data_IF_043861338858
#
_entry.id   IF_043861338858
#
_cell.length_a   1.000
_cell.length_b   1.000
_cell.length_c   1.000
_cell.angle_alpha   90.00
_cell.angle_beta   90.00
_cell.angle_gamma   90.00
#
_symmetry.space_group_name_H-M   'P 1'
#
loop_
_entity.id
_entity.type
_entity.pdbx_description
1 polymer ?
#
# COMPACT_ATOMS: atom_id res chain seq x y z
N UNK A 1 -7.39 10.48 8.66
CA UNK A 1 -6.96 9.42 7.82
C UNK A 1 -8.10 9.00 7.37
N UNK A 2 -8.44 9.57 5.70
CA UNK A 2 -7.82 10.47 5.08
C UNK A 2 -9.11 10.34 4.07
N UNK A 3 -9.99 11.39 3.13
CA UNK A 3 -10.19 12.07 2.39
C UNK A 3 -9.38 13.29 2.41
N UNK A 4 -8.03 12.93 2.07
CA UNK A 4 -7.15 13.80 1.94
C UNK A 4 -7.04 13.89 0.76
N UNK A 5 -7.26 13.13 -0.36
CA UNK A 5 -7.34 12.99 -1.91
C UNK A 5 -8.41 13.40 -2.29
N UNK A 6 -9.37 14.25 -3.18
CA UNK A 6 -9.89 14.79 -3.63
C UNK A 6 -10.55 13.95 -4.41
N UNK A 7 -9.52 13.21 -5.21
CA UNK A 7 -9.53 11.91 -6.19
C UNK A 7 -9.96 10.44 -5.74
N UNK A 8 -10.45 10.54 -4.16
CA UNK A 8 -10.97 9.42 -3.81
C UNK A 8 -12.35 9.11 -4.28
N UNK A 9 -13.16 9.73 -4.40
CA UNK A 9 -14.14 10.11 -4.77
C UNK A 9 -14.81 9.81 -6.33
N UNK A 10 -14.15 10.20 -7.64
CA UNK A 10 -13.65 10.00 -8.77
C UNK A 10 -14.25 9.04 -9.42
N UNK A 11 -13.48 7.61 -8.76
CA UNK A 11 -13.84 6.43 -9.42
C UNK A 11 -14.33 5.24 -8.25
N UNK A 12 -15.44 4.28 -8.20
CA UNK A 12 -15.49 3.66 -7.64
C UNK A 12 -14.83 2.46 -6.64
N UNK A 13 -14.25 2.25 -7.79
CA UNK A 13 -12.87 1.06 -7.21
C UNK A 13 -12.00 1.94 -6.23
N UNK A 14 -11.68 2.97 -6.51
CA UNK A 14 -10.60 3.70 -5.60
C UNK A 14 -11.32 4.21 -4.33
N UNK A 15 -12.54 4.35 -4.65
CA UNK A 15 -13.27 4.83 -3.05
C UNK A 15 -13.55 3.60 -2.36
N UNK A 16 -13.87 2.34 -2.88
CA UNK A 16 -14.05 0.88 -2.32
C UNK A 16 -12.77 0.55 -1.68
N UNK A 17 -11.54 0.63 -2.10
CA UNK A 17 -9.97 0.31 -1.72
C UNK A 17 -9.78 1.18 -0.17
N UNK A 18 -10.49 2.44 -0.92
CA UNK A 18 -10.61 3.52 0.41
C UNK A 18 -11.14 3.20 1.61
N UNK A 19 -12.38 2.35 1.66
CA UNK A 19 -13.18 2.42 2.50
C UNK A 19 -12.59 1.03 3.54
N UNK A 20 -11.74 0.29 2.68
CA UNK A 20 -11.40 -1.02 2.98
C UNK A 20 -9.99 -0.69 4.20
N UNK A 21 -9.17 -0.06 3.54
CA UNK A 21 -7.94 0.63 4.43
C UNK A 21 -8.62 1.07 5.49
N UNK A 22 -9.47 1.94 5.92
CA UNK A 22 -9.96 2.59 6.39
C UNK A 22 -10.88 1.89 7.89
N UNK A 23 -11.69 0.77 7.27
CA UNK A 23 -12.15 -0.05 8.11
C UNK A 23 -11.23 -1.29 9.00
N UNK A 24 -9.90 -1.64 7.91
CA UNK A 24 -8.98 -2.37 8.21
C UNK A 24 -8.33 -1.56 9.64
N UNK A 25 -7.92 -0.11 9.47
CA UNK A 25 -7.46 0.29 11.10
C UNK A 25 -7.81 0.72 12.09
N UNK A 26 -9.55 0.58 11.93
CA UNK A 26 -10.31 0.23 12.93
C UNK A 26 -10.38 -1.22 13.60
N UNK A 27 -9.99 -2.23 12.57
CA UNK A 27 -10.24 -3.49 13.03
C UNK A 27 -9.00 -3.50 13.84
N UNK A 28 -7.74 -3.16 13.07
CA UNK A 28 -6.19 -3.08 13.88
C UNK A 28 -6.01 -2.98 14.85
N UNK A 29 -7.06 -1.54 15.40
CA UNK A 29 -6.48 -1.01 16.23
C UNK A 29 -7.49 -1.64 17.95
N UNK A 30 -8.43 -2.14 17.40
CA UNK A 30 -9.44 -2.40 18.13
C UNK A 30 -8.86 -3.81 18.69
N UNK A 31 -8.32 -4.90 17.82
CA UNK A 31 -7.58 -6.50 17.86
C UNK A 31 -6.20 -5.90 18.86
N UNK A 32 -4.79 -4.94 18.46
CA UNK A 32 -4.03 -4.32 19.47
C UNK A 32 -4.76 -3.44 21.08
N UNK A 33 -5.60 -2.72 20.70
CA UNK A 33 -6.26 -2.74 22.20
C UNK A 33 -6.51 -3.78 23.10
N UNK A 34 -7.11 -4.62 22.91
CA UNK A 34 -7.40 -6.25 23.38
C UNK A 34 -6.60 -7.15 23.81
N UNK A 35 -5.16 -6.81 22.79
CA UNK A 35 -3.86 -7.18 23.25
C UNK A 35 -3.00 -6.60 24.06
N UNK A 36 -3.12 -5.18 24.28
CA UNK A 36 -2.28 -4.67 25.27
C UNK A 36 -3.31 -3.01 25.71
N UNK A 37 -3.84 -4.07 26.83
CA UNK A 37 -5.14 -2.86 26.99
C UNK A 37 -4.67 -1.42 27.46
N UNK A 38 -3.26 -1.31 28.13
CA UNK A 38 -2.31 -0.16 28.76
C UNK A 38 -1.97 0.50 27.86
N UNK A 39 -2.36 0.41 26.37
CA UNK A 39 -1.61 1.32 25.32
C UNK A 39 -2.55 2.41 25.21
N UNK A 40 -2.28 3.73 24.70
CA UNK A 40 -3.09 5.15 24.96
C UNK A 40 -3.47 5.21 23.19
N UNK A 41 -4.30 5.80 23.43
CA UNK A 41 -5.36 5.94 21.74
C UNK A 41 -3.66 6.07 20.78
N UNK A 42 -3.14 7.42 20.98
CA UNK A 42 -2.15 7.77 19.93
C UNK A 42 -1.39 6.70 19.82
N UNK A 43 -0.75 5.61 20.52
CA UNK A 43 0.41 4.50 20.47
C UNK A 43 -0.40 3.34 19.34
N UNK A 44 -2.05 2.88 19.54
CA UNK A 44 -2.96 2.18 19.08
C UNK A 44 -3.16 2.79 17.40
N UNK A 45 -3.00 4.50 17.38
CA UNK A 45 -3.19 4.71 16.16
C UNK A 45 -2.27 4.32 15.28
N UNK A 46 -1.05 4.82 15.68
CA UNK A 46 0.60 5.07 15.08
C UNK A 46 0.69 3.46 14.96
N UNK A 47 0.53 2.57 15.58
CA UNK A 47 0.72 1.28 15.42
C UNK A 47 -0.14 0.25 14.49
N UNK A 48 -1.62 0.90 14.27
CA UNK A 48 -2.50 0.44 13.67
C UNK A 48 -1.83 1.13 12.16
N UNK A 49 -1.61 2.28 12.16
CA UNK A 49 -1.43 2.91 11.11
C UNK A 49 0.23 2.43 10.35
N UNK A 50 0.65 2.02 10.75
CA UNK A 50 2.57 1.13 10.40
C UNK A 50 1.77 -0.31 9.80
N UNK A 51 1.06 -0.99 10.55
CA UNK A 51 0.62 -2.15 9.98
C UNK A 51 0.11 -2.15 8.88
N UNK A 52 -1.19 -1.10 8.80
CA UNK A 52 -2.12 -0.96 7.25
C UNK A 52 -1.04 -0.68 6.45
N UNK A 53 -0.48 0.34 6.90
CA UNK A 53 0.81 0.54 5.60
C UNK A 53 1.55 -0.30 5.10
N UNK A 54 2.03 -1.44 6.00
CA UNK A 54 3.17 -2.29 5.70
C UNK A 54 1.91 -3.62 5.00
N UNK A 55 0.92 -4.07 4.99
CA UNK A 55 -0.06 -4.63 4.34
C UNK A 55 -0.13 -4.12 2.64
N UNK A 56 -0.40 -2.64 2.45
CA UNK A 56 -0.18 -1.49 1.36
C UNK A 56 0.79 -2.31 0.63
N UNK A 57 1.73 -1.63 1.09
CA UNK A 57 3.36 -1.92 0.36
C UNK A 57 3.22 -3.55 0.13
N UNK A 58 3.09 -4.34 0.96
CA UNK A 58 3.26 -5.91 0.67
C UNK A 58 2.13 -6.24 -0.83
N UNK A 59 0.47 -5.51 -0.29
CA UNK A 59 -0.14 -5.92 -2.21
C UNK A 59 0.82 -5.06 -3.24
N UNK A 60 1.27 -3.64 -3.22
CA UNK A 60 1.63 -3.34 -3.92
C UNK A 60 3.22 -3.92 -4.71
N UNK A 61 3.93 -4.11 -3.92
CA UNK A 61 5.09 -4.66 -4.55
C UNK A 61 5.39 -5.94 -4.35
N UNK A 62 4.63 -6.82 -3.78
CA UNK A 62 4.80 -8.26 -3.96
C UNK A 62 3.00 -9.25 -4.47
N UNK A 63 2.03 -8.63 -4.66
CA UNK A 63 1.08 -8.82 -5.78
C UNK A 63 0.75 -7.79 -6.75
N UNK A 64 0.85 -6.78 -6.94
CA UNK A 64 0.64 -6.03 -7.95
C UNK A 64 1.22 -5.71 -9.01
N UNK A 65 2.94 -5.37 -9.06
CA UNK A 65 4.30 -4.81 -9.39
C UNK A 65 4.47 -6.15 -10.10
N UNK A 66 4.68 -7.52 -9.62
CA UNK A 66 5.05 -8.59 -10.30
C UNK A 66 3.73 -9.07 -11.37
N UNK A 67 2.29 -8.92 -11.17
CA UNK A 67 1.28 -8.90 -12.17
C UNK A 67 1.58 -7.73 -13.46
N UNK A 68 2.29 -6.86 -12.99
CA UNK A 68 2.17 -5.65 -14.15
C UNK A 68 3.63 -5.61 -15.21
N UNK A 69 4.48 -6.07 -14.22
CA UNK A 69 5.88 -6.82 -14.86
C UNK A 69 5.97 -7.69 -14.84
N UNK A 70 5.53 -8.56 -14.78
CA UNK A 70 6.41 -10.01 -14.23
C UNK A 70 7.31 -10.47 -13.46
N UNK A 71 7.46 -11.33 -13.23
CA UNK A 71 8.08 -11.71 -11.91
C UNK A 71 9.53 -11.62 -11.59
N UNK A 72 9.74 -11.58 -12.73
CA UNK A 72 11.41 -11.92 -13.13
C UNK A 72 12.36 -10.38 -13.06
N UNK A 73 11.57 -9.51 -13.39
CA UNK A 73 12.12 -8.09 -13.45
C UNK A 73 12.16 -7.71 -11.91
N UNK A 74 10.91 -7.20 -11.02
CA UNK A 74 10.71 -6.77 -10.25
C UNK A 74 12.06 -7.23 -9.07
N UNK A 75 12.53 -8.93 -9.29
CA UNK A 75 13.49 -9.20 -8.37
C UNK A 75 14.65 -8.86 -8.66
N UNK A 76 14.81 -9.00 -10.08
CA UNK A 76 16.73 -8.65 -10.62
C UNK A 76 17.18 -7.51 -10.82
N UNK A 77 15.70 -5.97 -10.23
CA UNK A 77 15.50 -4.72 -10.13
C UNK A 77 15.99 -3.94 -8.58
N UNK A 78 15.88 -5.33 -7.55
CA UNK A 78 15.73 -5.10 -6.70
C UNK A 78 14.93 -4.25 -5.88
N UNK A 79 13.65 -4.06 -6.31
CA UNK A 79 12.51 -3.51 -6.03
C UNK A 79 11.25 -4.80 -4.97
N UNK A 80 11.69 -5.93 -5.17
CA UNK A 80 10.89 -6.86 -4.48
C UNK A 80 12.41 -7.57 -4.31
N UNK A 81 12.22 -8.67 -2.50
CA UNK A 81 13.10 -9.55 -2.42
C UNK A 81 12.67 -10.99 -1.93
N UNK A 82 13.55 -11.92 -2.19
CA UNK A 82 12.90 -13.40 -2.14
C UNK A 82 13.13 -13.82 -0.90
N UNK A 83 12.19 -13.06 -0.07
CA UNK A 83 12.42 -13.63 1.36
C UNK A 83 11.99 -15.06 1.52
N UNK A 84 12.52 -16.11 2.11
CA UNK A 84 12.12 -17.13 2.27
C UNK A 84 12.03 -17.23 4.12
N UNK A 85 11.19 -17.53 4.67
CA UNK A 85 10.99 -18.33 6.03
C UNK A 85 11.06 -17.73 7.17
N UNK A 86 9.92 -16.20 6.89
CA UNK A 86 9.69 -15.21 7.92
C UNK A 86 10.26 -14.06 8.62
N UNK A 87 11.77 -14.15 7.44
CA UNK A 87 12.81 -13.14 8.14
C UNK A 87 12.11 -11.50 7.17
N UNK A 88 12.34 -10.67 7.48
CA UNK A 88 12.45 -8.96 7.16
C UNK A 88 13.11 -8.75 6.18
N UNK A 89 12.15 -8.14 5.44
CA UNK A 89 13.37 -7.33 3.89
C UNK A 89 14.22 -5.63 4.71
N UNK A 90 15.23 -5.92 4.66
CA UNK A 90 15.82 -4.74 4.98
C UNK A 90 16.54 -3.92 3.45
N UNK A 91 15.75 -3.36 3.35
CA UNK A 91 16.06 -2.71 1.85
C UNK A 91 16.29 -1.14 1.91
N UNK A 92 16.69 -1.05 2.93
CA UNK A 92 16.86 0.66 3.20
C UNK A 92 18.37 1.34 3.14
N UNK A 93 18.08 2.34 2.54
CA UNK A 93 19.10 2.52 2.00
C UNK A 93 19.35 4.13 2.29
N UNK A 94 20.15 5.03 2.64
CA UNK A 94 20.01 6.26 3.49
C UNK A 94 20.56 7.54 2.20
N UNK A 95 21.27 6.92 0.87
CA UNK A 95 21.54 7.29 -0.59
C UNK A 95 20.50 7.74 -1.29
N UNK A 96 19.59 7.02 -1.21
CA UNK A 96 18.65 6.65 -2.04
C UNK A 96 17.36 7.89 -2.11
N UNK A 97 17.44 8.45 -3.24
CA UNK A 97 16.18 9.81 -2.71
C UNK A 97 15.09 9.09 -3.44
N UNK A 98 14.20 9.52 -2.60
CA UNK A 98 12.75 9.14 -2.66
C UNK A 98 11.64 9.76 -3.01
N UNK A 99 12.25 10.62 -3.61
CA UNK A 99 10.91 11.54 -4.66
C UNK A 99 10.71 10.60 -5.67
N UNK A 100 9.47 11.55 -5.79
CA UNK A 100 8.82 10.62 -7.41
C UNK A 100 8.90 11.56 -8.54
N UNK A 101 9.64 10.41 -9.47
CA UNK A 101 9.92 11.21 -10.81
C UNK A 101 8.61 11.71 -11.68
N UNK A 102 8.56 12.77 -12.32
CA UNK A 102 7.89 13.45 -13.37
C UNK A 102 7.41 12.26 -14.10
N UNK A 103 8.59 11.34 -15.02
CA UNK A 103 7.92 10.08 -16.05
C UNK A 103 6.98 9.26 -15.18
N UNK A 104 7.71 8.82 -13.78
CA UNK A 104 6.67 7.96 -13.42
C UNK A 104 5.11 8.31 -13.32
N UNK A 105 5.08 9.76 -12.92
CA UNK A 105 3.61 10.34 -12.67
C UNK A 105 3.01 10.19 -14.11
N UNK A 106 3.54 10.56 -15.56
CA UNK A 106 2.92 10.03 -16.54
C UNK A 106 2.71 8.74 -17.44
N UNK A 107 3.75 7.77 -16.64
CA UNK A 107 3.19 6.90 -16.99
C UNK A 107 2.54 5.64 -16.18
N UNK A 108 1.89 6.45 -14.78
CA UNK A 108 0.78 6.01 -14.35
C UNK A 108 -0.58 6.00 -14.82
N UNK A 109 0.21 6.80 -15.94
CA UNK A 109 -1.52 7.32 -16.63
C UNK A 109 -2.04 5.82 -17.40
N UNK A 110 -0.62 4.85 -17.64
CA UNK A 110 -1.54 3.45 -18.39
C UNK A 110 -2.19 2.76 -18.05
N UNK A 111 -2.91 3.34 -16.57
CA UNK A 111 -3.78 2.62 -15.68
C UNK A 111 -4.95 3.21 -16.44
N UNK A 112 -5.33 3.86 -17.60
CA UNK A 112 -6.36 4.36 -18.38
C UNK A 112 -6.79 3.53 -19.17
N UNK A 113 -5.86 2.53 -19.42
CA UNK A 113 -6.00 1.30 -20.44
C UNK A 113 -6.78 -0.01 -19.42
N UNK A 114 -6.72 0.06 -18.17
CA UNK A 114 -7.21 -0.72 -17.72
C UNK A 114 -8.86 -0.50 -17.37
N UNK A 115 -9.36 0.62 -17.30
CA UNK A 115 -10.80 1.28 -16.74
C UNK A 115 -11.45 0.94 -18.25
N UNK A 116 -12.40 0.08 -17.57
CA UNK A 116 -13.57 -0.69 -18.78
C UNK A 116 -14.37 1.02 -19.13
N UNK A 117 -14.59 0.62 -20.27
CA UNK A 117 -15.26 2.04 -21.16
C UNK A 117 -17.05 1.69 -21.12
N UNK A 118 -17.69 0.66 -20.57
CA UNK A 118 -19.06 0.57 -20.47
C UNK A 118 -19.74 0.85 -19.49
N UNK A 119 -20.49 2.04 -19.56
CA UNK A 119 -21.19 2.15 -18.51
C UNK A 119 -22.40 1.55 -18.68
N UNK A 120 -22.63 0.56 -17.61
CA UNK A 120 -24.32 0.23 -17.37
C UNK A 120 -25.24 0.78 -16.57
#
# INVERSE_FOLDING_TARGET
MFAANPATNAIIGGNLVSIWFYRNHNRLARALYTLNPCWDDERLFRVARDINIAYYQHILYYDLVPVLLGHKYPLIAGVTSAVHGGNHVDDYDDRLDPTVSIEFVAATRWFHTLQEGSIQ
#
